data_IF_649938231957
#
_entry.id   IF_649938231957
#
_cell.length_a   1.000
_cell.length_b   1.000
_cell.length_c   1.000
_cell.angle_alpha   90.00
_cell.angle_beta   90.00
_cell.angle_gamma   90.00
#
_symmetry.space_group_name_H-M   'P 1'
#
loop_
_entity.id
_entity.type
_entity.pdbx_description
1 polymer ?
#
# COMPACT_ATOMS: atom_id res chain seq x y z
N UNK A 1 10.96 -4.83 6.04
CA UNK A 1 9.47 -4.12 5.64
C UNK A 1 8.74 -5.27 6.40
N UNK A 2 8.98 -6.02 5.57
CA UNK A 2 7.30 -7.28 6.02
C UNK A 2 7.72 -8.19 7.25
N UNK A 3 9.13 -7.86 7.49
CA UNK A 3 9.73 -8.69 8.66
C UNK A 3 9.27 -8.23 10.06
N UNK A 4 8.92 -6.70 9.67
CA UNK A 4 8.73 -5.86 10.67
C UNK A 4 7.04 -5.73 10.74
N UNK A 5 6.10 -6.23 9.53
CA UNK A 5 4.50 -5.43 9.22
C UNK A 5 3.81 -6.80 9.77
N UNK A 6 4.73 -7.81 9.35
CA UNK A 6 3.44 -9.10 9.09
C UNK A 6 4.07 -10.01 10.13
N UNK A 7 2.88 -11.17 10.28
CA UNK A 7 2.96 -12.00 10.79
C UNK A 7 2.28 -12.97 10.97
N UNK A 8 1.27 -14.19 11.96
CA UNK A 8 0.76 -15.33 11.82
C UNK A 8 -0.84 -14.49 11.69
N UNK A 9 -1.15 -13.08 12.26
CA UNK A 9 -2.16 -12.44 12.51
C UNK A 9 -2.99 -11.52 10.89
N UNK A 10 -1.54 -11.07 10.40
CA UNK A 10 -1.66 -10.38 9.22
C UNK A 10 -1.77 -10.53 7.82
N UNK A 11 -3.05 -11.07 7.10
CA UNK A 11 -2.61 -12.16 5.98
C UNK A 11 -2.21 -11.06 4.76
N UNK A 12 -1.35 -11.82 3.95
CA UNK A 12 -0.73 -10.74 2.97
C UNK A 12 -1.04 -11.37 1.80
N UNK A 13 -1.27 -10.53 0.61
CA UNK A 13 -1.45 -11.43 -0.87
C UNK A 13 -0.17 -10.51 -1.29
N UNK A 14 0.04 -11.60 -2.54
CA UNK A 14 1.44 -11.64 -3.12
C UNK A 14 0.98 -11.82 -4.51
N UNK A 15 1.25 -10.12 -5.49
CA UNK A 15 0.59 -9.63 -6.37
C UNK A 15 1.71 -10.69 -7.80
N UNK A 16 0.82 -10.71 -8.79
CA UNK A 16 1.82 -11.49 -10.02
C UNK A 16 3.55 -10.69 -9.89
N UNK A 17 4.28 -11.41 -10.11
CA UNK A 17 5.61 -10.83 -9.63
C UNK A 17 6.63 -11.20 -8.96
N UNK A 18 5.49 -11.27 -8.01
CA UNK A 18 6.01 -11.32 -6.18
C UNK A 18 5.53 -13.15 -5.73
N UNK A 19 4.92 -13.56 -6.24
CA UNK A 19 4.07 -14.78 -5.84
C UNK A 19 4.75 -16.29 -6.05
N UNK A 20 6.02 -16.16 -5.93
CA UNK A 20 6.96 -17.06 -6.00
C UNK A 20 6.84 -18.01 -5.07
N UNK A 21 7.72 -19.23 -5.59
CA UNK A 21 7.86 -20.39 -4.73
C UNK A 21 8.79 -20.24 -3.40
N UNK A 22 9.68 -19.71 -3.92
CA UNK A 22 10.77 -18.58 -3.03
C UNK A 22 10.55 -17.60 -1.93
N UNK A 23 9.74 -16.99 -2.71
CA UNK A 23 9.51 -15.76 -1.59
C UNK A 23 8.24 -16.21 -0.50
N UNK A 24 7.30 -16.92 -0.88
CA UNK A 24 6.32 -17.51 -0.67
C UNK A 24 6.61 -18.54 0.78
N UNK A 25 7.81 -19.53 0.81
CA UNK A 25 8.70 -20.21 1.50
C UNK A 25 9.50 -19.07 2.60
N UNK A 26 9.97 -18.02 2.07
CA UNK A 26 10.45 -17.14 3.29
C UNK A 26 9.83 -17.06 4.00
N UNK A 27 8.33 -16.19 3.25
CA UNK A 27 7.56 -15.54 4.48
C UNK A 27 7.28 -16.55 5.10
N UNK A 28 6.36 -17.75 5.06
CA UNK A 28 6.31 -18.56 5.67
C UNK A 28 6.99 -19.12 7.33
N UNK A 29 8.56 -19.26 6.71
CA UNK A 29 9.54 -19.04 7.91
C UNK A 29 9.66 -18.64 8.54
N UNK A 30 9.79 -16.71 7.99
CA UNK A 30 10.13 -15.67 8.77
C UNK A 30 9.07 -14.87 9.65
N UNK A 31 7.54 -14.78 8.98
CA UNK A 31 6.83 -14.41 9.17
C UNK A 31 5.53 -15.00 9.82
N UNK A 32 5.54 -16.44 9.18
CA UNK A 32 4.50 -17.23 9.46
C UNK A 32 3.06 -16.35 8.55
N UNK A 33 2.98 -15.23 7.91
CA UNK A 33 2.01 -14.39 7.47
C UNK A 33 1.00 -15.88 6.37
N UNK A 34 0.00 -15.60 6.66
CA UNK A 34 -0.63 -17.01 5.69
C UNK A 34 -1.13 -15.70 4.26
N UNK A 35 -0.63 -16.29 3.12
CA UNK A 35 -0.75 -15.94 2.02
C UNK A 35 -2.22 -16.44 1.58
N UNK A 36 -3.30 -15.39 0.97
CA UNK A 36 -4.22 -14.80 0.61
C UNK A 36 -4.59 -14.74 -0.44
N UNK A 37 -6.32 -14.58 -1.00
CA UNK A 37 -6.39 -13.44 -2.08
C UNK A 37 -6.40 -12.06 -1.43
N UNK A 38 -7.02 -11.12 -2.53
CA UNK A 38 -6.99 -9.43 -2.01
C UNK A 38 -7.88 -9.35 -1.33
N UNK A 39 -8.91 -10.05 -1.53
CA UNK A 39 -10.36 -9.17 -0.77
C UNK A 39 -10.53 -9.71 0.63
N UNK A 40 -9.05 -10.53 1.29
CA UNK A 40 -8.60 -11.05 2.56
C UNK A 40 -7.27 -10.17 3.07
N UNK A 41 -6.76 -9.65 2.78
CA UNK A 41 -5.50 -9.28 2.75
C UNK A 41 -4.98 -7.81 3.58
N UNK A 42 -4.71 -8.01 4.65
CA UNK A 42 -4.33 -6.67 5.44
C UNK A 42 -3.03 -6.73 5.03
N UNK A 43 -2.28 -7.24 4.18
CA UNK A 43 -0.99 -6.36 3.75
C UNK A 43 -1.16 -7.06 2.50
N UNK A 44 -0.61 -5.89 1.20
CA UNK A 44 -0.76 -6.73 -0.31
C UNK A 44 0.66 -6.00 -0.74
N UNK A 45 1.39 -6.59 -1.87
CA UNK A 45 2.41 -6.82 -2.31
C UNK A 45 2.66 -6.56 -3.75
N UNK A 46 3.30 -5.75 -4.05
CA UNK A 46 3.47 -5.97 -5.96
C UNK A 46 3.73 -4.60 -6.81
N UNK A 47 4.20 -5.16 -7.66
CA UNK A 47 4.22 -4.05 -8.80
C UNK A 47 2.87 -3.01 -9.02
N UNK A 48 2.77 -1.89 -9.27
CA UNK A 48 1.55 -0.71 -9.25
C UNK A 48 0.75 -1.86 -10.11
N UNK A 49 1.06 -2.21 -11.55
CA UNK A 49 -0.29 -2.47 -12.15
C UNK A 49 -0.70 -3.97 -11.91
N UNK A 50 -0.14 -4.80 -11.15
CA UNK A 50 -0.32 -6.23 -10.29
C UNK A 50 -1.01 -6.02 -9.60
N UNK A 51 -1.38 -5.01 -8.49
CA UNK A 51 -1.73 -4.73 -7.94
C UNK A 51 -3.12 -4.33 -8.33
N UNK A 52 -3.73 -3.72 -9.27
CA UNK A 52 -4.74 -3.44 -9.49
C UNK A 52 -5.86 -4.95 -9.74
N UNK A 53 -6.81 -4.56 -9.45
CA UNK A 53 -7.72 -3.13 -9.34
C UNK A 53 -7.89 -2.98 -7.95
N UNK A 54 -8.15 -1.85 -7.36
CA UNK A 54 -7.73 -1.35 -5.71
C UNK A 54 -9.34 -1.82 -5.35
N UNK A 55 -10.36 -1.76 -5.80
CA UNK A 55 -11.42 -2.23 -5.30
C UNK A 55 -11.14 -3.45 -4.91
N UNK A 56 -10.79 -4.51 -5.18
CA UNK A 56 -10.49 -5.93 -4.69
C UNK A 56 -10.16 -5.84 -3.17
N UNK A 57 -9.50 -4.81 -2.61
CA UNK A 57 -9.37 -5.00 -1.12
C UNK A 57 -10.29 -4.22 -0.17
N UNK A 58 -9.90 -4.86 0.92
CA UNK A 58 -10.93 -4.31 2.01
C UNK A 58 -10.46 -2.54 2.09
N UNK A 59 -11.75 -1.96 2.12
CA UNK A 59 -11.11 -0.35 2.39
C UNK A 59 -11.47 0.12 4.57
N UNK A 60 -11.33 -0.99 4.76
CA UNK A 60 -12.47 -1.23 6.27
C UNK A 60 -13.56 -0.68 6.57
N UNK A 61 -14.26 -0.65 7.77
CA UNK A 61 -15.69 -0.70 7.92
C UNK A 61 -15.62 0.99 8.90
N UNK A 62 -17.11 1.54 8.84
CA UNK A 62 -17.49 2.66 9.49
C UNK A 62 -16.83 2.29 10.64
N UNK A 63 -17.23 1.15 12.03
CA UNK A 63 -16.88 0.85 13.11
C UNK A 63 -15.44 0.52 13.07
N UNK A 64 -14.70 0.07 11.87
CA UNK A 64 -13.48 -0.44 12.30
C UNK A 64 -12.45 -0.04 11.02
N UNK A 65 -12.43 1.51 10.48
CA UNK A 65 -11.36 1.88 9.67
C UNK A 65 -10.10 1.25 9.51
N UNK A 66 -9.65 1.02 10.17
CA UNK A 66 -8.03 0.90 10.44
C UNK A 66 -7.78 -0.84 9.94
N UNK A 67 -9.24 -1.77 10.16
CA UNK A 67 -9.16 -3.04 9.14
C UNK A 67 -9.23 -2.96 7.51
N UNK A 68 -8.34 -2.23 7.47
CA UNK A 68 -8.33 -1.87 5.62
C UNK A 68 -7.33 -2.74 5.15
N UNK A 69 -6.58 -2.91 3.69
CA UNK A 69 -4.98 -3.40 3.42
C UNK A 69 -4.50 -1.86 3.40
N UNK A 70 -3.39 -2.14 3.65
CA UNK A 70 -2.06 -1.57 3.42
C UNK A 70 -1.08 -1.99 2.31
N UNK A 71 -1.05 -1.43 1.33
CA UNK A 71 -0.44 -1.69 -0.06
C UNK A 71 0.70 -1.48 0.01
N UNK A 72 1.86 -2.50 -0.12
CA UNK A 72 3.09 -1.95 -0.33
C UNK A 72 3.30 -2.13 -2.19
N UNK A 73 3.79 -1.03 -2.51
CA UNK A 73 3.87 -0.55 -4.11
C UNK A 73 5.29 -1.06 -4.40
N UNK A 74 5.70 -1.73 -4.71
CA UNK A 74 7.58 -1.66 -5.59
C UNK A 74 7.14 -0.82 -6.97
N UNK A 75 8.61 0.24 -6.74
CA UNK A 75 8.40 1.21 -7.94
C UNK A 75 9.92 0.95 -8.47
N UNK A 76 10.05 1.32 -9.51
CA UNK A 76 11.02 1.58 -10.64
C UNK A 76 12.08 2.77 -9.68
N UNK A 77 11.17 3.89 -9.89
CA UNK A 77 11.85 5.07 -9.09
C UNK A 77 10.90 5.74 -7.94
N UNK A 78 11.83 6.63 -7.00
CA UNK A 78 11.19 7.27 -5.73
C UNK A 78 12.08 7.82 -5.65
N UNK A 79 11.14 9.34 -5.75
CA UNK A 79 11.85 10.79 -6.09
C UNK A 79 10.98 11.48 -4.88
N UNK A 80 11.03 13.16 -4.31
CA UNK A 80 10.61 14.02 -4.04
C UNK A 80 10.40 14.83 -5.08
N UNK A 81 9.74 14.22 -6.09
CA UNK A 81 9.25 15.26 -7.18
C UNK A 81 7.83 14.54 -7.39
N UNK A 82 6.38 15.40 -8.09
CA UNK A 82 5.65 14.72 -8.75
C UNK A 82 4.14 15.19 -7.98
N UNK A 83 3.37 14.64 -7.87
CA UNK A 83 2.25 15.11 -7.24
C UNK A 83 2.47 15.55 -5.83
N UNK A 84 1.79 16.83 -5.61
CA UNK A 84 1.67 17.52 -4.96
C UNK A 84 1.05 17.57 -3.74
N UNK A 85 1.58 16.75 -2.24
CA UNK A 85 0.79 16.33 -1.46
C UNK A 85 0.50 17.14 -0.13
N UNK A 86 -0.85 17.56 0.31
CA UNK A 86 -1.13 17.85 1.78
C UNK A 86 -1.82 17.61 2.42
N UNK A 87 -1.73 17.28 3.80
CA UNK A 87 -2.77 16.86 5.13
C UNK A 87 -2.38 16.48 6.22
N UNK A 88 -2.97 15.39 6.93
CA UNK A 88 -2.27 15.52 8.53
C UNK A 88 -0.79 15.57 8.22
N UNK A 89 0.07 15.72 8.69
CA UNK A 89 1.89 14.90 9.34
C UNK A 89 2.72 16.19 8.13
N UNK A 90 1.70 17.11 7.60
CA UNK A 90 2.77 17.69 6.18
C UNK A 90 2.06 19.52 6.72
N UNK A 91 3.43 19.89 6.90
CA UNK A 91 3.39 21.47 7.37
C UNK A 91 2.62 22.34 6.26
N UNK A 92 3.27 22.45 5.25
CA UNK A 92 3.08 23.59 4.14
C UNK A 92 2.56 22.14 2.46
N UNK A 93 3.07 21.55 2.36
CA UNK A 93 3.56 20.52 1.25
C UNK A 93 4.60 19.94 1.14
N UNK A 94 4.15 18.58 0.85
CA UNK A 94 5.44 17.54 0.22
C UNK A 94 5.12 17.21 -1.52
N UNK A 95 6.30 16.76 -2.05
CA UNK A 95 6.19 16.47 -3.53
C UNK A 95 6.46 14.71 -3.63
N UNK A 96 6.38 13.87 -3.90
CA UNK A 96 6.22 12.25 -4.59
C UNK A 96 5.64 12.11 -5.58
N UNK A 97 7.19 11.21 -6.21
CA UNK A 97 6.57 10.43 -7.43
C UNK A 97 5.75 8.93 -7.39
N UNK A 98 4.08 9.42 -7.54
CA UNK A 98 3.09 8.78 -7.84
C UNK A 98 2.97 7.83 -8.79
N UNK A 99 2.83 6.73 -8.96
CA UNK A 99 2.29 6.05 -10.31
C UNK A 99 1.36 6.50 -10.91
N UNK A 100 0.40 7.07 -10.46
CA UNK A 100 -0.74 7.92 -11.17
C UNK A 100 -1.32 8.90 -9.62
N UNK A 101 -1.99 9.32 -9.66
CA UNK A 101 -3.29 10.25 -9.05
C UNK A 101 -4.17 9.98 -8.98
N UNK A 102 -5.29 9.90 -9.54
CA UNK A 102 -6.67 10.02 -9.59
C UNK A 102 -6.77 8.44 -8.83
N UNK A 103 -6.55 7.23 -8.59
CA UNK A 103 -6.80 6.26 -7.59
C UNK A 103 -6.66 6.89 -6.43
N UNK A 104 -5.43 7.61 -5.74
CA UNK A 104 -5.26 8.01 -4.33
C UNK A 104 -6.48 9.54 -4.42
N UNK A 105 -6.79 9.99 -5.16
CA UNK A 105 -7.80 10.98 -5.12
C UNK A 105 -9.27 10.30 -4.59
N UNK A 106 -9.70 9.59 -5.76
CA UNK A 106 -10.47 8.52 -5.25
C UNK A 106 -10.69 7.75 -3.86
N UNK A 107 -9.60 7.33 -3.41
CA UNK A 107 -9.16 6.55 -2.22
C UNK A 107 -9.73 7.28 -1.36
N UNK A 108 -9.42 8.91 -1.34
CA UNK A 108 -9.24 10.20 -0.20
C UNK A 108 -10.38 10.42 0.09
N UNK A 109 -11.05 9.87 -0.65
CA UNK A 109 -12.58 10.78 -1.20
C UNK A 109 -13.32 9.24 0.07
N UNK A 110 -12.90 8.37 0.23
CA UNK A 110 -13.25 7.60 0.81
C UNK A 110 -13.26 7.90 2.30
N UNK A 111 -12.47 8.86 2.52
CA UNK A 111 -12.49 9.01 4.10
C UNK A 111 -13.23 9.23 5.06
N UNK A 112 -13.03 8.52 6.37
CA UNK A 112 -12.22 7.68 7.11
C UNK A 112 -11.85 6.45 6.77
N UNK A 113 -12.62 5.58 5.50
CA UNK A 113 -12.29 4.55 5.02
C UNK A 113 -11.28 4.79 3.65
N UNK A 114 -10.98 3.55 3.23
CA UNK A 114 -9.94 3.52 2.06
C UNK A 114 -8.67 2.86 2.40
N UNK A 115 -7.53 2.74 1.83
CA UNK A 115 -6.36 1.68 1.58
C UNK A 115 -5.41 2.80 2.13
N UNK A 116 -3.99 2.38 2.09
CA UNK A 116 -2.71 3.51 2.73
C UNK A 116 -2.01 2.66 2.05
N UNK A 117 -0.55 3.15 1.39
CA UNK A 117 0.35 2.75 0.51
C UNK A 117 1.66 3.20 0.98
N UNK A 118 2.43 2.33 0.83
CA UNK A 118 4.27 2.25 1.05
C UNK A 118 4.39 2.26 -0.27
N UNK A 119 5.22 2.81 -0.54
CA UNK A 119 5.63 3.12 -1.57
C UNK A 119 7.21 2.90 -2.02
N UNK A 120 8.14 1.86 -2.54
CA UNK A 120 9.35 1.07 -1.79
C UNK A 120 10.31 0.89 -3.48
N UNK A 121 11.36 1.77 -3.43
CA UNK A 121 12.08 1.46 -4.21
C UNK A 121 14.15 1.28 -4.02
N UNK A 122 14.07 0.24 -4.13
CA UNK A 122 15.30 -0.19 -3.33
C UNK A 122 15.31 -0.36 -1.77
N UNK A 123 16.20 0.07 -1.24
CA UNK A 123 16.16 1.33 0.26
C UNK A 123 15.31 2.18 0.36
N UNK A 124 14.73 2.87 -0.11
CA UNK A 124 13.69 4.02 -0.26
C UNK A 124 12.41 3.90 -0.11
N UNK A 125 11.98 4.05 0.83
CA UNK A 125 10.70 4.20 1.50
C UNK A 125 9.44 5.66 1.37
N UNK A 126 8.26 5.63 1.12
CA UNK A 126 7.65 6.56 1.14
C UNK A 126 6.39 6.04 2.03
N UNK A 127 5.19 7.04 2.43
CA UNK A 127 3.72 6.49 2.40
C UNK A 127 3.05 7.52 2.68
N UNK A 128 1.89 7.02 1.47
CA UNK A 128 0.76 7.58 1.65
C UNK A 128 -0.47 7.61 2.41
N UNK A 129 -0.57 7.73 3.35
CA UNK A 129 -2.12 7.77 4.16
C UNK A 129 -3.18 8.12 3.17
N UNK A 130 -4.45 7.66 3.79
CA UNK A 130 -5.90 7.63 3.25
C UNK A 130 -6.04 9.36 3.16
N UNK A 131 -5.76 9.33 4.10
CA UNK A 131 -5.75 11.20 4.28
C UNK A 131 -5.45 12.19 3.83
N UNK A 132 -4.14 11.77 3.06
CA UNK A 132 -3.50 12.85 2.11
C UNK A 132 -4.43 13.24 0.93
N UNK A 133 -4.41 14.59 1.11
CA UNK A 133 -4.96 15.28 -0.27
C UNK A 133 -3.64 15.23 -1.75
N UNK A 134 -3.56 14.26 -2.70
CA UNK A 134 -3.14 14.06 -3.83
C UNK A 134 -3.81 15.20 -4.75
N UNK A 135 -3.27 15.98 -5.59
CA UNK A 135 -2.87 17.15 -6.69
C UNK A 135 -1.90 16.69 -7.42
N UNK A 136 -2.73 17.09 -8.67
CA UNK A 136 -1.75 17.04 -9.87
C UNK A 136 -0.66 17.91 -9.78
N UNK A 137 0.54 17.65 -9.90
CA UNK A 137 1.91 18.57 -10.56
C UNK A 137 1.82 19.67 -11.03
#
# INVERSE_FOLDING_TARGET
>A
MLLTLCDRETPLYLAPGHDGAEIRSWIAFHTGAPIVAPGAARFALGGWAALQPLSAYPVGTADYPDRSTTLIVEMDQLTSQGARLTGPGIETAAFLSLPETAAFRANRALFPLGLDFFFTCGSALAALPRSTVVEEA
#
